data_IF_795840483475
#
_entry.id   IF_795840483475
#
_cell.length_a   1.000
_cell.length_b   1.000
_cell.length_c   1.000
_cell.angle_alpha   90.00
_cell.angle_beta   90.00
_cell.angle_gamma   90.00
#
_symmetry.space_group_name_H-M   'P 1'
#
loop_
_entity.id
_entity.type
_entity.pdbx_description
1 polymer ?
#
# COMPACT_ATOMS: atom_id res chain seq x y z
N UNK A 1 15.27 20.05 -7.94
CA UNK A 1 15.09 21.41 -6.72
C UNK A 1 16.17 22.44 -7.39
N UNK A 2 16.74 22.60 -8.57
CA UNK A 2 17.55 23.08 -9.01
C UNK A 2 17.56 24.45 -9.24
N UNK A 3 16.86 25.30 -8.74
CA UNK A 3 16.42 27.22 -8.85
C UNK A 3 16.72 27.82 -7.98
N UNK A 4 17.86 28.50 -8.24
CA UNK A 4 18.17 29.43 -7.20
C UNK A 4 17.37 30.18 -6.97
N UNK A 5 16.49 30.77 -7.28
CA UNK A 5 15.29 31.59 -7.17
C UNK A 5 14.17 30.89 -5.71
N UNK A 6 14.39 29.49 -5.93
CA UNK A 6 12.97 28.83 -5.39
C UNK A 6 13.68 28.70 -3.64
N UNK A 7 12.71 28.68 -2.86
CA UNK A 7 13.42 27.68 -1.25
C UNK A 7 12.73 26.50 -1.32
N UNK A 8 12.76 25.56 -1.68
CA UNK A 8 12.25 23.88 -0.98
C UNK A 8 11.99 23.67 0.52
N UNK A 9 10.96 23.74 0.88
CA UNK A 9 11.11 23.07 2.23
C UNK A 9 10.27 21.69 2.35
N UNK A 10 11.20 20.93 3.33
CA UNK A 10 10.77 19.97 3.40
C UNK A 10 10.37 19.36 4.38
N UNK A 11 9.51 18.85 4.97
CA UNK A 11 9.01 18.46 6.34
C UNK A 11 8.05 17.26 6.74
N UNK A 12 7.81 16.64 8.02
CA UNK A 12 6.93 15.42 8.41
C UNK A 12 5.60 16.01 7.91
N UNK A 13 4.75 15.54 6.72
CA UNK A 13 3.49 15.63 6.71
C UNK A 13 2.71 14.49 7.25
N UNK A 14 1.46 14.99 7.85
CA UNK A 14 0.01 13.97 8.03
C UNK A 14 0.19 13.00 7.08
N UNK A 15 0.00 12.97 5.72
CA UNK A 15 -0.70 12.64 4.89
C UNK A 15 -0.15 11.57 4.68
N UNK A 16 -1.17 10.60 4.10
CA UNK A 16 -1.37 8.87 3.64
C UNK A 16 -1.81 8.41 2.68
N UNK A 17 -1.34 7.67 2.36
CA UNK A 17 -1.67 7.21 0.41
C UNK A 17 -2.22 5.51 1.05
N UNK A 18 -3.78 4.97 0.86
CA UNK A 18 -3.69 3.77 0.93
C UNK A 18 -5.25 3.20 -0.01
N UNK A 19 -4.78 1.77 -0.39
CA UNK A 19 -6.39 1.33 -1.02
C UNK A 19 -7.45 0.74 -0.01
N UNK A 20 -7.91 0.93 -0.41
CA UNK A 20 -9.78 1.13 0.19
C UNK A 20 -10.23 -0.17 -0.86
N UNK A 21 -10.37 -1.21 -0.09
CA UNK A 21 -11.57 -2.46 -0.02
C UNK A 21 -13.13 -2.07 0.55
N UNK A 22 -13.85 -2.77 -0.63
CA UNK A 22 -15.14 -2.63 -0.22
C UNK A 22 -15.31 -4.38 0.48
N UNK A 23 -15.16 -4.33 2.21
CA UNK A 23 -15.09 -5.47 2.82
C UNK A 23 -16.62 -6.24 2.54
N UNK A 24 -17.30 -5.84 1.69
CA UNK A 24 -18.76 -6.27 1.57
C UNK A 24 -18.79 -7.06 0.58
N UNK A 25 -18.19 -7.06 -0.56
CA UNK A 25 -18.41 -7.22 -1.59
C UNK A 25 -17.19 -8.22 -2.47
N UNK A 26 -17.40 -9.49 -2.96
CA UNK A 26 -16.71 -10.03 -3.38
C UNK A 26 -15.65 -9.62 -4.32
N UNK A 27 -14.67 -9.49 -4.57
CA UNK A 27 -13.88 -10.49 -3.68
C UNK A 27 -13.23 -10.08 -2.36
N UNK A 28 -13.22 -8.90 -2.02
CA UNK A 28 -13.03 -8.47 -1.12
C UNK A 28 -13.68 -8.33 0.67
N UNK A 29 -14.93 -9.39 0.37
CA UNK A 29 -15.36 -9.82 1.96
C UNK A 29 -14.46 -11.02 2.23
N UNK A 30 -13.91 -11.75 1.42
CA UNK A 30 -12.46 -12.65 2.14
C UNK A 30 -11.28 -11.68 2.49
N UNK A 31 -11.31 -12.25 3.72
CA UNK A 31 -10.56 -11.48 4.19
C UNK A 31 -8.57 -11.77 3.53
N UNK A 32 -8.68 -13.02 3.43
CA UNK A 32 -7.40 -13.60 2.70
C UNK A 32 -6.80 -12.83 1.82
N UNK A 33 -7.71 -12.79 0.93
CA UNK A 33 -7.66 -11.80 -0.53
C UNK A 33 -7.34 -10.58 -0.32
N UNK A 34 -7.83 -9.76 1.27
CA UNK A 34 -7.01 -8.53 1.39
C UNK A 34 -5.87 -8.33 1.99
N UNK A 35 -5.60 -9.55 2.82
CA UNK A 35 -4.18 -9.47 3.42
C UNK A 35 -3.13 -10.24 2.57
N UNK A 36 -3.41 -11.31 1.49
CA UNK A 36 -2.68 -11.33 0.33
C UNK A 36 -2.39 -9.94 -0.36
N UNK A 37 -3.32 -9.04 -0.72
CA UNK A 37 -2.74 -7.91 -1.47
C UNK A 37 -2.10 -7.35 -0.90
N UNK A 38 -2.08 -7.20 0.92
CA UNK A 38 -1.53 -6.19 1.97
C UNK A 38 0.31 -6.60 2.05
N UNK A 39 0.19 -7.79 1.96
CA UNK A 39 1.67 -8.58 1.58
C UNK A 39 2.02 -8.61 0.32
N UNK A 40 1.65 -8.20 -1.14
CA UNK A 40 2.09 -8.01 -2.55
C UNK A 40 2.64 -7.07 -2.47
N UNK A 41 2.53 -6.05 -1.73
CA UNK A 41 2.39 -4.15 -2.11
C UNK A 41 4.03 -4.30 -1.49
N UNK A 42 4.52 -3.89 -2.31
CA UNK A 42 6.03 -3.21 -1.86
C UNK A 42 6.05 -1.85 -2.10
N UNK A 43 6.31 -1.68 -0.07
CA UNK A 43 6.49 -0.12 0.15
C UNK A 43 7.29 0.86 -0.04
N UNK A 44 8.37 0.12 0.29
CA UNK A 44 9.73 0.63 0.01
C UNK A 44 10.06 1.24 -1.50
N UNK A 45 9.90 -0.14 -2.97
CA UNK A 45 10.12 0.23 -3.97
C UNK A 45 9.08 1.53 -4.56
N UNK A 46 8.13 1.90 -3.87
CA UNK A 46 6.84 2.79 -4.30
C UNK A 46 7.66 4.19 -3.64
N UNK A 47 7.75 4.03 -2.18
CA UNK A 47 8.84 5.27 -1.69
C UNK A 47 9.51 5.71 -2.72
N UNK A 48 10.60 4.73 -2.67
CA UNK A 48 11.65 5.24 -3.32
C UNK A 48 11.27 5.86 -5.19
N UNK A 49 10.80 4.90 -6.05
CA UNK A 49 10.63 5.24 -7.33
C UNK A 49 9.74 5.96 -7.81
N UNK A 50 8.39 6.10 -7.00
CA UNK A 50 7.04 7.21 -7.15
C UNK A 50 7.33 8.02 -6.79
N UNK A 51 7.72 8.04 -5.26
CA UNK A 51 7.73 9.62 -4.84
C UNK A 51 9.13 9.76 -4.34
N UNK A 52 9.90 9.12 -5.00
CA UNK A 52 11.55 9.39 -4.96
C UNK A 52 12.27 9.96 -4.12
N UNK A 53 11.86 9.12 -2.71
CA UNK A 53 12.66 9.02 -1.85
C UNK A 53 11.67 10.29 -1.01
N UNK A 54 10.69 11.35 -1.27
CA UNK A 54 9.92 11.79 -0.36
C UNK A 54 9.29 11.74 0.74
N UNK A 55 8.85 10.75 0.80
CA UNK A 55 7.56 9.83 1.33
C UNK A 55 8.42 8.61 2.05
N UNK A 56 7.86 8.63 3.32
CA UNK A 56 8.69 7.35 4.06
C UNK A 56 7.34 6.11 3.55
N UNK A 57 8.06 4.85 3.59
CA UNK A 57 7.11 3.52 3.54
C UNK A 57 5.94 3.47 4.64
N UNK A 58 4.93 3.66 4.20
CA UNK A 58 3.35 3.26 5.12
C UNK A 58 3.16 2.09 5.63
N UNK A 59 3.62 1.57 6.97
CA UNK A 59 3.04 0.71 7.43
C UNK A 59 1.89 0.73 8.63
N UNK A 60 1.13 1.98 8.48
CA UNK A 60 0.45 2.18 10.33
C UNK A 60 -0.72 3.04 8.82
N UNK A 61 -1.80 2.86 9.79
CA UNK A 61 -2.77 4.09 9.45
C UNK A 61 -2.66 5.39 10.26
N UNK A 62 -1.70 5.21 11.12
CA UNK A 62 -1.57 6.50 11.82
C UNK A 62 -0.20 6.71 11.60
N UNK A 63 0.71 7.54 11.16
CA UNK A 63 1.89 8.29 10.44
C UNK A 63 2.97 7.73 11.43
N UNK A 64 4.02 7.96 11.39
CA UNK A 64 5.14 7.77 12.11
C UNK A 64 5.10 8.94 12.63
N UNK A 65 5.63 9.65 13.79
CA UNK A 65 6.25 10.60 14.98
C UNK A 65 4.74 11.00 15.24
N UNK A 66 3.58 10.55 15.21
CA UNK A 66 2.11 10.89 15.86
C UNK A 66 1.82 9.65 16.81
N UNK A 67 1.30 10.48 18.18
CA UNK A 67 0.40 9.30 19.25
C UNK A 67 -0.32 8.41 18.21
N UNK A 68 -0.01 7.10 19.04
CA UNK A 68 -0.57 5.79 18.98
C UNK A 68 -0.70 5.22 17.17
N UNK A 69 0.71 5.77 16.65
CA UNK A 69 1.37 4.70 15.79
C UNK A 69 2.17 3.61 15.94
N UNK A 70 1.33 2.53 15.07
CA UNK A 70 1.90 1.16 15.41
C UNK A 70 1.75 0.38 14.45
N UNK A 71 2.98 -0.14 13.87
CA UNK A 71 3.37 -0.82 12.78
C UNK A 71 2.03 -2.04 12.69
N UNK A 72 1.41 -1.83 11.61
CA UNK A 72 0.05 -3.07 11.80
C UNK A 72 -0.21 -3.99 10.21
N UNK A 73 0.46 -3.34 9.46
CA UNK A 73 0.70 -3.52 7.84
C UNK A 73 2.22 -4.41 7.81
N UNK A 74 1.82 -5.84 7.11
CA UNK A 74 3.07 -7.14 6.97
C UNK A 74 4.10 -6.28 6.03
N UNK A 75 5.36 -6.71 6.41
CA UNK A 75 6.29 -6.58 5.26
C UNK A 75 6.14 -7.34 4.22
N UNK A 76 6.78 -6.71 3.01
CA UNK A 76 6.35 -7.45 1.53
C UNK A 76 6.14 -9.06 1.68
N UNK A 77 5.42 -9.79 1.38
CA UNK A 77 5.79 -11.29 0.60
C UNK A 77 5.25 -12.03 0.00
N UNK A 78 5.47 -11.98 -1.19
CA UNK A 78 4.90 -12.78 -2.32
C UNK A 78 4.76 -14.25 -2.11
N UNK A 79 5.21 -15.06 -1.22
CA UNK A 79 4.82 -16.63 -1.07
C UNK A 79 4.24 -16.66 0.02
N UNK A 80 4.17 -15.74 0.58
CA UNK A 80 2.95 -15.77 1.95
C UNK A 80 1.41 -14.93 1.45
N UNK A 81 1.29 -14.00 0.12
CA UNK A 81 0.42 -14.10 -0.23
C UNK A 81 -0.26 -14.72 -1.33
N UNK A 82 0.87 -15.43 -2.11
CA UNK A 82 0.46 -16.59 -3.14
C UNK A 82 -0.52 -17.83 -2.31
N UNK A 83 -0.07 -17.93 -1.46
CA UNK A 83 -0.51 -19.36 -0.45
C UNK A 83 -1.64 -18.96 0.16
N UNK A 84 -2.19 -17.39 0.66
CA UNK A 84 -3.24 -16.51 1.02
C UNK A 84 -4.49 -16.98 -0.37
N UNK A 85 -3.83 -16.64 -2.04
CA UNK A 85 -4.42 -16.41 -2.69
C UNK A 85 -5.16 -18.21 -3.11
N UNK A 86 -4.18 -18.97 -3.04
CA UNK A 86 -4.32 -20.48 -3.53
C UNK A 86 -5.40 -20.64 -2.40
N UNK A 87 -5.58 -20.08 -0.84
CA UNK A 87 -6.51 -20.68 -0.17
C UNK A 87 -7.57 -19.79 -0.22
N UNK A 88 -7.58 -19.34 -1.16
CA UNK A 88 -8.98 -18.21 -1.24
C UNK A 88 -9.41 -19.02 -2.65
N UNK A 89 -8.76 -19.69 -3.50
CA UNK A 89 -9.06 -19.99 -4.91
C UNK A 89 -8.86 -20.11 -6.02
N UNK A 90 -8.03 -19.06 -5.70
CA UNK A 90 -7.09 -18.33 -7.01
C UNK A 90 -5.97 -19.35 -7.24
N UNK A 91 -5.23 -19.21 -8.67
CA UNK A 91 -4.48 -19.67 -8.99
C UNK A 91 -3.75 -19.40 -10.38
N UNK A 92 -2.30 -19.56 -10.98
CA UNK A 92 -2.39 -19.24 -12.59
C UNK A 92 -3.67 -19.48 -13.50
N UNK A 93 -4.04 -20.67 -13.09
CA UNK A 93 -4.81 -20.85 -14.16
C UNK A 93 -6.25 -20.00 -14.40
N UNK A 94 -6.40 -19.17 -12.76
CA UNK A 94 -7.75 -18.68 -12.34
C UNK A 94 -7.32 -17.36 -11.52
N UNK A 95 -6.60 -16.60 -12.24
CA UNK A 95 -5.97 -15.21 -11.13
C UNK A 95 -6.88 -14.82 -10.59
N UNK A 96 -6.88 -13.88 -9.76
CA UNK A 96 -7.12 -12.48 -9.29
C UNK A 96 -7.44 -11.89 -9.92
N UNK A 97 -8.21 -11.41 -10.42
CA UNK A 97 -8.85 -10.11 -10.55
C UNK A 97 -9.49 -8.83 -9.93
N UNK A 98 -9.35 -7.99 -10.51
CA UNK A 98 -9.88 -7.03 -9.71
C UNK A 98 -9.50 -5.19 -10.50
N UNK A 99 -10.72 -4.40 -10.19
CA UNK A 99 -10.85 -3.29 -10.83
C UNK A 99 -9.37 -2.05 -9.48
N UNK A 100 -8.57 -1.66 -9.63
CA UNK A 100 -8.42 -0.49 -8.84
C UNK A 100 -8.41 0.78 -9.83
N UNK A 101 -9.53 1.45 -8.91
CA UNK A 101 -10.03 2.73 -8.96
C UNK A 101 -8.70 4.29 -8.65
N UNK A 102 -8.39 5.10 -8.98
CA UNK A 102 -7.79 5.69 -8.60
C UNK A 102 -8.36 7.44 -9.34
N UNK A 103 -7.99 8.08 -8.19
CA UNK A 103 -8.39 9.97 -8.52
C UNK A 103 -7.63 10.18 -9.66
N UNK A 104 -8.04 10.23 -10.93
CA UNK A 104 -6.84 11.31 -11.61
C UNK A 104 -5.57 12.66 -11.58
N UNK A 105 -6.59 12.89 -10.22
CA UNK A 105 -6.38 14.47 -10.41
C UNK A 105 -5.61 14.29 -8.24
N UNK A 106 -4.73 15.20 -7.95
CA UNK A 106 -4.55 15.46 -6.84
C UNK A 106 -4.01 16.75 -6.79
#
# INVERSE_FOLDING_TARGET
EDNPNVIVIEGPGAYIRYICFNATTPPFDNVKVKQAISLAIDRDEISDRVYLGTHEPLYSMVPMGMEGHIDAFPERDLEAAKALLTEAGYSEASPLEMDLWWTPAH
#
